data_IF_602615434847
#
_entry.id   IF_602615434847
#
_cell.length_a   1.000
_cell.length_b   1.000
_cell.length_c   1.000
_cell.angle_alpha   90.00
_cell.angle_beta   90.00
_cell.angle_gamma   90.00
#
_symmetry.space_group_name_H-M   'P 1'
#
loop_
_entity.id
_entity.type
_entity.pdbx_description
1 polymer ?
#
# COMPACT_ATOMS: atom_id res chain seq x y z
N UNK A 1 -10.77 17.26 -3.41
CA UNK A 1 -9.80 17.35 -3.46
C UNK A 1 -8.94 16.15 -3.61
N UNK A 2 -8.43 15.48 -4.87
CA UNK A 2 -7.93 14.10 -5.16
C UNK A 2 -7.21 13.50 -4.22
N UNK A 3 -7.91 11.80 -3.67
CA UNK A 3 -6.53 11.22 -3.48
C UNK A 3 -7.07 10.15 -4.24
N UNK A 4 -6.28 9.50 -4.87
CA UNK A 4 -6.80 8.61 -6.09
C UNK A 4 -6.22 7.05 -5.44
N UNK A 5 -7.40 6.18 -5.09
CA UNK A 5 -6.75 5.11 -4.89
C UNK A 5 -6.69 3.82 -6.02
N UNK A 6 -5.28 3.72 -6.32
CA UNK A 6 -4.73 3.60 -7.47
C UNK A 6 -5.06 1.89 -7.73
N UNK A 7 -5.71 1.43 -7.01
CA UNK A 7 -5.37 -0.24 -6.39
C UNK A 7 -6.49 -0.33 -7.00
N UNK A 8 -7.77 -0.01 -7.07
CA UNK A 8 -9.21 -0.39 -7.61
C UNK A 8 -9.26 0.08 -9.14
N UNK A 9 -9.86 -1.10 -9.59
CA UNK A 9 -10.16 -0.52 -11.26
C UNK A 9 -8.45 -0.90 -12.37
N UNK A 10 -8.20 -2.01 -12.40
CA UNK A 10 -7.53 -2.55 -13.43
C UNK A 10 -8.84 -4.23 -14.15
N UNK A 11 -10.40 -3.88 -14.50
CA UNK A 11 -10.73 -4.80 -15.71
C UNK A 11 -11.50 -3.71 -16.20
N UNK A 12 -11.65 -3.77 -17.78
CA UNK A 12 -12.16 -3.55 -18.81
C UNK A 12 -12.24 -2.03 -19.13
N UNK A 13 -12.08 -1.41 -20.37
CA UNK A 13 -12.78 -0.96 -21.51
C UNK A 13 -11.93 -1.12 -22.83
N UNK A 14 -12.78 -1.58 -23.26
CA UNK A 14 -11.79 -1.80 -24.86
C UNK A 14 -12.75 -0.97 -26.24
N UNK A 15 -12.08 -0.11 -27.00
CA UNK A 15 -12.39 -0.08 -28.57
C UNK A 15 -10.93 0.52 -29.02
N UNK A 16 -11.15 0.39 -30.25
CA UNK A 16 -10.91 -0.34 -31.70
C UNK A 16 -10.26 -1.15 -32.04
N UNK A 17 -9.97 -2.50 -32.38
CA UNK A 17 -11.09 -2.92 -33.84
C UNK A 17 -10.02 -3.54 -34.82
N UNK A 18 -9.75 -4.70 -34.77
CA UNK A 18 -8.76 -5.29 -35.81
C UNK A 18 -7.26 -5.27 -35.96
N UNK A 19 -6.65 -4.63 -35.42
CA UNK A 19 -5.20 -4.48 -34.95
C UNK A 19 -4.79 -5.32 -33.94
N UNK A 20 -4.78 -4.80 -32.97
CA UNK A 20 -4.63 -5.09 -31.79
C UNK A 20 -5.17 -6.55 -31.03
N UNK A 21 -5.81 -7.11 -31.88
CA UNK A 21 -6.38 -8.46 -31.36
C UNK A 21 -5.39 -9.72 -32.38
N UNK A 22 -5.52 -9.05 -33.70
CA UNK A 22 -4.07 -9.69 -34.50
C UNK A 22 -2.91 -10.03 -33.56
N UNK A 23 -2.52 -8.98 -33.07
CA UNK A 23 -0.90 -9.13 -32.37
C UNK A 23 -0.94 -9.31 -31.15
N UNK A 24 -2.50 -9.43 -30.27
CA UNK A 24 -2.48 -10.36 -29.18
C UNK A 24 -2.51 -11.92 -29.78
N UNK A 25 -3.01 -12.68 -30.79
CA UNK A 25 -3.17 -13.73 -30.84
C UNK A 25 -1.52 -14.32 -31.90
N UNK A 26 -0.98 -13.46 -32.36
CA UNK A 26 0.69 -13.09 -32.49
C UNK A 26 1.22 -13.80 -31.76
N UNK A 27 1.13 -12.47 -30.23
CA UNK A 27 2.00 -13.07 -29.17
C UNK A 27 1.95 -14.07 -28.49
N UNK A 28 0.28 -14.63 -28.65
CA UNK A 28 0.31 -15.51 -28.13
C UNK A 28 0.37 -16.86 -28.88
N UNK A 29 0.55 -17.30 -30.12
CA UNK A 29 1.54 -18.05 -30.96
C UNK A 29 2.91 -18.36 -30.72
N UNK A 30 3.72 -16.82 -30.49
CA UNK A 30 4.98 -16.98 -30.34
C UNK A 30 5.29 -17.38 -28.35
N UNK A 31 4.39 -17.15 -28.01
CA UNK A 31 4.51 -17.55 -26.60
C UNK A 31 4.16 -19.07 -26.38
N UNK A 32 3.04 -19.74 -27.38
CA UNK A 32 3.46 -21.61 -27.17
C UNK A 32 4.58 -21.62 -27.63
N UNK A 33 4.98 -21.71 -28.86
CA UNK A 33 6.02 -21.96 -29.13
C UNK A 33 7.36 -21.79 -28.21
N UNK A 34 7.37 -20.47 -27.99
CA UNK A 34 8.65 -20.45 -26.66
C UNK A 34 8.32 -21.57 -25.70
N UNK A 35 6.84 -21.83 -25.40
CA UNK A 35 6.63 -22.83 -24.46
C UNK A 35 7.21 -24.36 -24.68
N UNK A 36 6.93 -24.75 -25.86
CA UNK A 36 6.95 -25.72 -26.33
C UNK A 36 8.69 -26.27 -26.48
N UNK A 37 9.26 -25.44 -27.13
CA UNK A 37 10.85 -25.16 -27.36
C UNK A 37 11.19 -25.81 -26.15
N UNK A 38 10.71 -25.02 -25.09
CA UNK A 38 11.19 -24.96 -23.38
C UNK A 38 11.60 -26.28 -22.79
N UNK A 39 10.46 -27.51 -23.42
CA UNK A 39 10.61 -29.49 -23.01
C UNK A 39 12.04 -29.07 -23.04
N UNK A 40 12.92 -28.61 -23.88
CA UNK A 40 14.61 -29.61 -24.56
C UNK A 40 15.48 -28.31 -24.14
N UNK A 41 15.28 -26.92 -23.55
CA UNK A 41 15.83 -26.17 -23.44
C UNK A 41 15.51 -24.69 -22.34
N UNK A 42 16.15 -24.08 -21.61
CA UNK A 42 15.81 -23.07 -21.49
C UNK A 42 15.59 -22.28 -22.85
N UNK A 43 14.18 -21.35 -22.30
CA UNK A 43 14.32 -20.07 -23.30
C UNK A 43 14.07 -18.93 -23.07
N UNK A 44 14.38 -18.10 -23.06
CA UNK A 44 14.37 -16.53 -23.39
C UNK A 44 13.38 -15.80 -24.01
N UNK A 45 12.24 -15.63 -23.94
CA UNK A 45 11.18 -14.77 -24.48
C UNK A 45 10.90 -13.31 -24.70
N UNK A 46 11.23 -12.75 -25.65
CA UNK A 46 11.13 -11.05 -25.58
C UNK A 46 10.70 -10.79 -26.97
N UNK A 47 9.30 -9.85 -26.40
CA UNK A 47 8.72 -9.40 -26.96
C UNK A 47 8.91 -7.54 -26.85
N UNK A 48 8.80 -7.13 -28.54
CA UNK A 48 9.13 -5.69 -28.45
C UNK A 48 8.27 -5.09 -28.69
N UNK A 49 8.08 -3.53 -28.54
CA UNK A 49 6.89 -2.87 -29.26
C UNK A 49 6.50 -2.22 -30.39
N UNK A 50 5.59 -2.56 -30.66
CA UNK A 50 5.57 -2.51 -32.37
C UNK A 50 5.64 -0.96 -32.70
N UNK A 51 5.64 -0.08 -32.27
CA UNK A 51 6.20 1.86 -32.50
C UNK A 51 7.56 1.92 -32.23
N UNK A 52 8.10 1.31 -31.25
CA UNK A 52 9.42 1.88 -30.67
C UNK A 52 10.37 0.81 -30.86
N UNK A 53 9.71 -0.22 -31.05
CA UNK A 53 11.02 -1.80 -31.21
C UNK A 53 11.60 -2.07 -29.78
N UNK A 54 11.46 -1.08 -28.54
CA UNK A 54 11.91 -1.64 -27.22
C UNK A 54 11.39 -2.75 -26.90
N UNK A 55 11.67 -2.95 -25.88
CA UNK A 55 11.47 -4.82 -25.24
C UNK A 55 10.43 -4.61 -24.48
N UNK A 56 9.31 -4.75 -24.84
CA UNK A 56 7.86 -4.40 -23.90
C UNK A 56 8.14 -5.79 -22.86
N UNK A 57 8.65 -7.30 -22.94
CA UNK A 57 8.19 -8.04 -22.32
C UNK A 57 9.47 -8.74 -22.48
N UNK A 58 9.59 -9.37 -21.04
CA UNK A 58 10.45 -10.57 -20.83
C UNK A 58 9.92 -11.44 -20.30
N UNK A 59 10.18 -12.91 -20.81
CA UNK A 59 9.92 -14.47 -20.05
C UNK A 59 11.03 -15.02 -20.32
N UNK A 60 11.03 -15.67 -18.94
CA UNK A 60 11.78 -17.46 -19.11
C UNK A 60 10.54 -18.44 -19.14
N UNK A 61 11.15 -19.85 -19.68
CA UNK A 61 10.32 -20.41 -19.77
C UNK A 61 11.25 -21.91 -19.74
N UNK A 62 11.24 -22.64 -19.27
CA UNK A 62 11.48 -23.93 -18.81
C UNK A 62 11.02 -25.35 -18.41
N UNK A 63 10.63 -26.43 -18.63
CA UNK A 63 10.28 -27.14 -18.84
C UNK A 63 8.84 -27.38 -19.40
N UNK A 64 8.31 -26.50 -20.69
CA UNK A 64 7.17 -25.92 -20.94
C UNK A 64 6.12 -24.93 -20.07
N UNK A 65 6.96 -24.93 -18.87
CA UNK A 65 6.35 -23.97 -17.87
C UNK A 65 7.36 -22.01 -17.59
N UNK A 66 6.61 -21.50 -17.43
CA UNK A 66 7.32 -20.04 -17.10
C UNK A 66 7.83 -20.56 -15.74
N UNK A 67 9.45 -20.38 -15.92
CA UNK A 67 10.37 -20.67 -15.11
C UNK A 67 11.67 -19.37 -15.09
N UNK A 68 11.93 -18.78 -14.13
CA UNK A 68 12.97 -17.86 -13.86
C UNK A 68 12.42 -16.67 -14.30
N UNK A 69 13.06 -15.35 -14.34
CA UNK A 69 13.09 -13.55 -14.93
C UNK A 69 11.88 -13.95 -15.84
N UNK A 70 11.09 -12.35 -15.25
CA UNK A 70 10.23 -11.79 -15.76
C UNK A 70 10.27 -10.64 -15.61
N UNK A 71 9.82 -9.72 -16.64
CA UNK A 71 10.15 -8.35 -16.70
C UNK A 71 9.18 -7.57 -17.84
N UNK A 72 8.90 -6.52 -17.06
CA UNK A 72 7.53 -5.80 -18.05
C UNK A 72 8.41 -4.28 -18.13
N UNK A 73 8.02 -3.40 -19.31
CA UNK A 73 8.32 -2.20 -19.78
C UNK A 73 7.94 -1.38 -20.13
N UNK A 74 8.25 0.05 -20.00
CA UNK A 74 7.05 1.10 -20.30
C UNK A 74 7.55 1.44 -21.71
N UNK A 75 6.90 1.90 -22.66
CA UNK A 75 6.92 1.93 -23.85
C UNK A 75 8.49 3.07 -24.29
N UNK A 76 8.94 3.70 -23.61
CA UNK A 76 9.97 4.29 -23.17
C UNK A 76 11.39 3.35 -23.23
N UNK A 77 10.90 1.86 -22.91
CA UNK A 77 11.80 1.21 -22.35
C UNK A 77 11.99 1.19 -21.10
N UNK A 78 11.69 1.55 -20.22
CA UNK A 78 11.94 1.63 -18.87
C UNK A 78 11.43 0.35 -18.16
N UNK A 79 11.90 0.14 -17.25
CA UNK A 79 11.47 -1.56 -16.14
C UNK A 79 10.31 -0.86 -15.67
N UNK A 80 9.06 -1.78 -15.93
CA UNK A 80 7.66 -1.58 -15.13
C UNK A 80 7.46 -2.58 -14.02
N UNK A 81 7.60 -3.62 -14.32
CA UNK A 81 7.32 -5.00 -13.19
C UNK A 81 8.45 -5.91 -13.53
N UNK A 82 9.22 -6.47 -12.31
CA UNK A 82 10.40 -7.19 -12.60
C UNK A 82 10.10 -8.16 -11.83
N UNK A 83 10.45 -9.86 -11.40
CA UNK A 83 10.29 -10.50 -10.99
C UNK A 83 10.75 -11.83 -11.58
N UNK A 84 10.25 -12.70 -10.51
CA UNK A 84 10.68 -14.88 -11.00
C UNK A 84 9.14 -15.42 -10.93
N UNK A 85 9.24 -15.97 -12.14
CA UNK A 85 8.77 -17.21 -11.99
C UNK A 85 8.99 -18.39 -11.18
N UNK A 86 8.47 -19.31 -10.75
CA UNK A 86 8.82 -20.68 -10.49
C UNK A 86 7.66 -21.54 -10.64
N UNK A 87 7.70 -22.44 -11.83
CA UNK A 87 6.53 -23.35 -12.35
C UNK A 87 4.97 -22.54 -12.69
N UNK A 88 5.06 -21.67 -13.25
CA UNK A 88 4.17 -20.72 -13.78
C UNK A 88 3.79 -20.12 -12.39
N UNK A 89 3.87 -19.96 -11.47
CA UNK A 89 3.92 -18.87 -10.27
C UNK A 89 4.65 -18.05 -9.92
N UNK A 90 4.57 -16.86 -9.48
CA UNK A 90 4.83 -15.72 -8.67
C UNK A 90 5.82 -16.36 -7.59
N UNK A 91 7.19 -16.30 -7.95
CA UNK A 91 8.02 -16.40 -6.60
C UNK A 91 9.24 -15.51 -6.39
N UNK A 92 9.52 -15.17 -5.21
CA UNK A 92 10.48 -14.30 -4.49
C UNK A 92 9.76 -13.32 -4.76
N UNK A 93 10.39 -12.03 -4.48
CA UNK A 93 10.64 -10.38 -4.90
C UNK A 93 10.11 -10.45 -6.15
N UNK A 94 8.62 -9.30 -6.02
CA UNK A 94 8.68 -8.60 -7.35
C UNK A 94 8.74 -6.79 -6.93
N UNK A 95 9.35 -6.50 -7.70
CA UNK A 95 9.49 -4.79 -7.90
C UNK A 95 8.67 -4.22 -8.94
N UNK A 96 7.94 -2.89 -8.77
CA UNK A 96 6.89 -2.24 -9.40
C UNK A 96 7.55 -0.73 -9.92
N UNK A 97 7.29 -0.14 -11.11
CA UNK A 97 7.82 0.78 -11.04
C UNK A 97 6.99 2.13 -11.43
N UNK A 98 6.93 2.91 -11.73
CA UNK A 98 6.48 4.09 -12.30
C UNK A 98 7.08 4.28 -13.97
N UNK A 99 5.98 5.05 -14.15
CA UNK A 99 6.78 5.41 -15.55
C UNK A 99 8.10 6.64 -15.78
N UNK A 100 8.24 7.68 -14.74
CA UNK A 100 9.20 8.18 -14.39
C UNK A 100 10.28 7.14 -13.94
N UNK A 101 10.69 5.54 -13.98
CA UNK A 101 11.53 4.79 -13.40
C UNK A 101 11.93 4.78 -12.36
N UNK A 102 10.68 5.50 -11.56
CA UNK A 102 11.02 5.49 -9.98
C UNK A 102 10.44 4.13 -8.98
N UNK A 103 11.01 3.58 -8.32
CA UNK A 103 10.51 1.80 -7.51
C UNK A 103 9.16 2.97 -6.70
N UNK A 104 8.09 1.84 -7.30
CA UNK A 104 6.76 2.04 -7.17
C UNK A 104 6.57 1.35 -5.03
N UNK A 105 6.94 -0.02 -5.59
CA UNK A 105 6.99 -1.43 -4.11
C UNK A 105 7.71 -2.12 -4.42
N UNK A 106 7.49 -2.82 -3.38
CA UNK A 106 8.43 -4.93 -3.39
C UNK A 106 7.48 -5.14 -2.71
N UNK A 107 6.75 -6.40 -3.63
CA UNK A 107 6.07 -7.45 -2.82
C UNK A 107 6.58 -9.01 -3.00
N UNK A 108 6.87 -9.65 -1.58
CA UNK A 108 7.48 -11.03 -2.26
C UNK A 108 6.43 -12.61 -1.73
N UNK A 109 6.11 -12.79 -2.76
CA UNK A 109 5.32 -13.95 -3.43
C UNK A 109 6.07 -15.25 -3.39
N UNK A 110 5.12 -16.36 -2.71
CA UNK A 110 5.28 -17.48 -2.86
C UNK A 110 4.03 -18.20 -3.58
N UNK A 111 4.74 -18.87 -4.53
CA UNK A 111 3.27 -19.52 -5.64
C UNK A 111 2.11 -18.55 -5.80
N UNK A 112 2.36 -17.96 -6.17
CA UNK A 112 1.48 -16.61 -6.82
C UNK A 112 0.66 -15.92 -5.48
N UNK A 113 1.22 -16.12 -4.31
CA UNK A 113 0.55 -16.10 -3.24
C UNK A 113 1.34 -14.80 -2.48
N UNK A 114 0.64 -13.54 -2.02
CA UNK A 114 1.79 -12.56 -1.12
C UNK A 114 2.13 -12.94 0.01
N UNK A 115 3.47 -13.46 0.58
CA UNK A 115 4.01 -14.09 1.32
C UNK A 115 5.33 -13.76 1.93
N UNK A 116 5.34 -12.66 3.01
CA UNK A 116 6.60 -12.27 3.50
C UNK A 116 6.11 -10.42 2.98
N UNK A 117 7.55 -9.70 3.27
CA UNK A 117 7.71 -8.42 3.34
C UNK A 117 6.91 -7.92 2.20
N UNK A 118 6.41 -6.64 2.46
CA UNK A 118 6.07 -6.09 1.50
C UNK A 118 6.85 -3.93 1.28
N UNK A 119 6.91 -3.72 0.53
CA UNK A 119 7.48 -1.59 0.80
C UNK A 119 6.68 -1.34 -0.28
N UNK A 120 6.23 0.01 0.01
CA UNK A 120 5.63 0.88 -1.09
C UNK A 120 6.29 1.95 -0.36
N UNK A 121 6.45 2.48 -1.64
CA UNK A 121 7.17 4.34 -2.02
C UNK A 121 6.43 5.24 -2.22
N UNK A 122 7.14 6.41 -1.71
CA UNK A 122 6.68 8.19 -1.55
C UNK A 122 6.73 7.84 -3.83
N UNK A 123 6.34 9.46 -4.44
CA UNK A 123 6.39 9.28 -5.51
C UNK A 123 7.97 10.24 -6.10
N UNK A 124 9.03 9.82 -4.99
CA UNK A 124 10.47 9.95 -5.03
C UNK A 124 10.83 8.98 -5.31
N UNK A 125 10.40 7.91 -4.91
CA UNK A 125 11.22 6.49 -4.94
C UNK A 125 11.78 5.93 -3.80
N UNK A 126 12.31 6.76 -3.38
CA UNK A 126 13.48 6.65 -2.15
C UNK A 126 12.70 6.22 -0.84
N UNK A 127 12.02 7.60 0.01
CA UNK A 127 11.30 7.14 0.94
C UNK A 127 10.22 6.21 0.68
N UNK A 128 10.16 5.36 2.02
CA UNK A 128 9.08 4.44 1.94
C UNK A 128 7.77 5.19 2.41
N UNK A 129 6.57 5.01 1.63
CA UNK A 129 5.42 5.43 2.43
C UNK A 129 4.59 4.13 3.30
N UNK A 130 4.74 3.05 3.11
CA UNK A 130 4.54 2.06 3.78
C UNK A 130 5.18 0.83 4.17
N UNK A 131 5.20 -0.28 5.00
CA UNK A 131 5.94 -1.70 4.94
C UNK A 131 5.01 -2.11 5.99
N UNK A 132 5.45 -3.77 5.77
CA UNK A 132 4.72 -5.01 6.39
C UNK A 132 4.78 -6.09 5.94
N UNK A 133 3.97 -7.19 6.56
CA UNK A 133 4.10 -8.04 6.10
C UNK A 133 2.67 -9.10 5.57
N UNK A 134 2.93 -9.77 4.42
CA UNK A 134 1.90 -10.76 3.79
C UNK A 134 2.16 -12.22 4.86
N UNK A 135 1.36 -13.04 5.07
CA UNK A 135 1.26 -14.35 5.22
C UNK A 135 -0.22 -14.62 4.88
N UNK A 136 -0.05 -15.58 3.81
CA UNK A 136 -1.19 -16.34 2.70
C UNK A 136 -2.13 -15.05 2.27
N UNK A 137 -1.59 -14.16 1.62
CA UNK A 137 -2.16 -13.44 0.87
C UNK A 137 -2.98 -11.77 1.45
N UNK A 138 -2.35 -12.11 3.46
CA UNK A 138 -3.30 -10.96 4.13
C UNK A 138 -2.03 -10.38 4.36
N UNK A 139 -2.15 -9.38 5.33
CA UNK A 139 -1.89 -8.61 6.02
C UNK A 139 -1.58 -9.21 7.55
N UNK A 140 -0.29 -9.56 7.92
CA UNK A 140 -0.52 -9.74 9.13
C UNK A 140 0.90 -9.28 9.81
N UNK A 141 1.05 -8.91 11.33
CA UNK A 141 1.87 -8.24 12.39
C UNK A 141 2.16 -6.80 12.09
N UNK A 142 2.81 -6.12 11.92
CA UNK A 142 2.98 -5.04 11.93
C UNK A 142 3.14 -4.13 10.79
N UNK A 143 2.41 -3.27 10.61
CA UNK A 143 2.36 -1.94 9.43
C UNK A 143 2.71 -0.50 10.20
N UNK A 144 3.81 -0.43 9.14
CA UNK A 144 4.43 1.14 9.16
C UNK A 144 3.97 1.87 8.17
N UNK A 145 3.50 3.14 8.18
CA UNK A 145 2.98 4.42 7.44
C UNK A 145 4.06 5.20 7.82
N UNK A 146 4.53 6.38 6.95
CA UNK A 146 5.67 7.17 7.23
C UNK A 146 5.67 8.47 6.66
N UNK A 147 6.17 9.53 7.21
CA UNK A 147 6.35 10.69 6.81
C UNK A 147 7.28 10.63 5.29
N UNK A 148 6.69 11.82 4.31
CA UNK A 148 8.00 11.86 3.08
C UNK A 148 9.53 12.38 3.68
N UNK A 149 9.51 13.08 5.25
CA UNK A 149 10.93 12.83 6.04
C UNK A 149 11.22 11.61 6.24
N UNK A 150 11.00 10.20 6.23
CA UNK A 150 10.89 9.43 6.52
C UNK A 150 10.95 9.17 8.17
N UNK A 151 10.07 9.74 9.15
CA UNK A 151 9.74 9.32 10.21
C UNK A 151 8.48 8.41 9.86
N UNK A 152 8.11 7.96 11.16
CA UNK A 152 6.90 6.94 11.05
C UNK A 152 5.81 8.21 11.32
N UNK A 153 5.16 7.51 10.53
CA UNK A 153 3.36 8.64 11.00
C UNK A 153 2.68 8.02 11.32
N UNK A 154 2.65 6.31 11.43
CA UNK A 154 1.66 5.29 11.94
C UNK A 154 2.21 4.01 12.32
N UNK A 155 1.62 3.31 13.43
CA UNK A 155 1.78 2.11 13.71
C UNK A 155 0.65 1.40 13.85
N UNK A 156 0.17 0.43 13.20
CA UNK A 156 -0.79 -0.98 13.33
C UNK A 156 -0.50 -1.97 13.24
N UNK A 157 -1.18 -2.58 14.12
CA UNK A 157 -1.10 -4.23 13.84
C UNK A 157 -2.51 -4.88 13.50
N UNK A 158 -2.21 -5.81 12.24
CA UNK A 158 -2.88 -6.34 11.39
C UNK A 158 -3.17 -8.15 11.74
N UNK A 159 -3.80 -8.99 12.09
CA UNK A 159 -4.00 -10.56 11.69
C UNK A 159 -4.98 -10.81 10.87
N UNK A 160 -4.81 -11.65 9.75
CA UNK A 160 -5.64 -11.57 8.66
C UNK A 160 -6.10 -10.15 7.98
N UNK A 161 -5.73 -9.52 7.89
CA UNK A 161 -6.19 -7.88 7.09
C UNK A 161 -7.26 -7.45 7.97
N UNK A 162 -7.08 -8.18 8.87
CA UNK A 162 -8.37 -6.88 10.40
C UNK A 162 -6.70 -6.54 11.32
N UNK A 163 -7.48 -5.27 11.95
CA UNK A 163 -6.29 -4.56 12.37
C UNK A 163 -6.40 -5.05 13.61
N UNK A 164 -5.89 -5.07 14.35
CA UNK A 164 -5.72 -5.63 16.01
C UNK A 164 -5.02 -4.88 17.73
N UNK A 165 -5.69 -4.80 18.22
CA UNK A 165 -4.57 -3.84 19.29
C UNK A 165 -4.03 -2.18 19.02
N UNK A 166 -3.45 -1.88 19.46
CA UNK A 166 -2.89 -0.40 19.23
C UNK A 166 -2.63 -0.11 18.30
N UNK A 167 -3.46 0.83 17.82
CA UNK A 167 -2.87 2.04 16.39
C UNK A 167 -2.25 3.23 17.32
N UNK A 168 -1.05 3.64 16.57
CA UNK A 168 -0.32 4.82 16.93
C UNK A 168 -0.63 5.90 15.85
N UNK A 169 -0.87 7.25 15.93
CA UNK A 169 -0.21 8.14 14.85
C UNK A 169 0.67 8.73 15.69
N UNK A 170 1.56 9.37 14.69
CA UNK A 170 2.53 10.63 15.06
C UNK A 170 2.31 11.76 14.49
N UNK A 171 3.11 12.59 15.53
CA UNK A 171 3.09 14.40 14.61
C UNK A 171 4.59 14.01 13.93
N UNK A 172 4.91 15.24 12.72
CA UNK A 172 6.25 15.12 12.04
C UNK A 172 7.22 15.27 13.63
N UNK A 173 6.99 15.81 14.12
CA UNK A 173 8.50 15.53 15.42
C UNK A 173 8.75 14.17 15.83
N UNK A 174 7.55 12.88 15.92
CA UNK A 174 7.84 11.93 16.15
C UNK A 174 7.21 11.69 17.88
N UNK A 175 6.69 12.66 18.07
CA UNK A 175 5.38 12.52 19.37
C UNK A 175 4.22 12.21 18.90
N UNK A 176 3.69 11.21 19.89
CA UNK A 176 2.16 10.49 19.34
C UNK A 176 0.99 11.81 19.82
N UNK A 177 0.62 11.33 18.41
CA UNK A 177 -0.55 12.65 18.35
C UNK A 177 -2.18 11.81 18.59
N UNK A 178 -2.13 10.68 18.53
CA UNK A 178 -3.68 9.56 18.97
C UNK A 178 -2.93 8.10 19.27
N UNK A 179 -3.63 7.65 20.11
CA UNK A 179 -3.54 6.16 20.45
C UNK A 179 -5.51 5.78 20.18
N UNK A 180 -5.19 4.54 19.14
CA UNK A 180 -6.66 4.04 19.43
C UNK A 180 -5.98 2.54 19.38
N UNK A 181 -6.96 1.69 20.32
CA UNK A 181 -7.08 0.37 20.44
C UNK A 181 -8.26 -0.69 20.10
N UNK A 182 -7.88 -1.69 19.20
CA UNK A 182 -8.98 -2.18 18.60
C UNK A 182 -9.11 -3.77 19.21
N UNK A 183 -10.13 -3.97 19.65
CA UNK A 183 -11.05 -4.98 20.81
C UNK A 183 -11.42 -5.89 20.28
N UNK A 184 -11.66 -6.73 19.69
CA UNK A 184 -12.15 -7.93 19.53
C UNK A 184 -14.07 -7.44 18.76
N UNK A 185 -13.38 -6.56 17.54
CA UNK A 185 -14.20 -6.83 16.70
C UNK A 185 -16.16 -5.72 16.96
N UNK A 186 -15.84 -4.61 17.61
CA UNK A 186 -16.73 -3.63 18.32
C UNK A 186 -17.04 -4.27 19.54
N UNK A 187 -17.37 -3.00 20.66
CA UNK A 187 -18.03 -1.92 20.56
C UNK A 187 -17.61 -0.63 21.28
N UNK A 188 -16.43 -0.51 22.20
CA UNK A 188 -15.59 0.19 22.96
C UNK A 188 -13.95 0.65 22.49
N UNK A 189 -13.90 1.05 21.55
CA UNK A 189 -12.26 1.44 21.17
C UNK A 189 -12.37 3.06 21.58
N UNK A 190 -11.68 3.15 22.79
CA UNK A 190 -10.82 3.82 23.23
C UNK A 190 -10.07 5.15 22.20
N UNK A 191 -10.27 6.69 22.19
CA UNK A 191 -8.91 6.93 21.28
C UNK A 191 -8.76 7.49 22.35
N UNK A 192 -7.44 8.32 22.18
CA UNK A 192 -6.65 9.43 23.17
C UNK A 192 -6.08 10.15 21.71
N UNK A 193 -6.33 11.45 21.84
CA UNK A 193 -5.44 12.17 21.22
C UNK A 193 -4.63 13.70 22.07
N UNK A 194 -3.62 13.97 21.69
CA UNK A 194 -2.26 14.22 22.36
C UNK A 194 -2.19 15.66 21.75
N UNK A 195 -1.80 16.35 22.72
CA UNK A 195 -0.87 17.45 21.98
C UNK A 195 0.26 17.12 22.00
N UNK A 196 1.11 18.28 20.85
CA UNK A 196 2.34 17.75 20.32
C UNK A 196 3.92 17.66 21.92
N UNK A 197 3.17 18.62 22.90
CA UNK A 197 3.95 18.23 24.54
C UNK A 197 3.59 16.95 25.16
N UNK A 198 2.90 16.34 24.46
CA UNK A 198 3.05 14.76 24.95
C UNK A 198 1.34 14.62 25.59
N UNK A 199 0.90 15.83 26.36
CA UNK A 199 -0.42 16.16 27.11
C UNK A 199 -1.84 16.03 26.74
N UNK A 200 -2.58 14.89 26.93
CA UNK A 200 -3.96 14.23 26.71
C UNK A 200 -4.38 15.71 26.08
N UNK A 201 -4.74 15.75 24.65
CA UNK A 201 -5.89 16.84 23.89
C UNK A 201 -7.49 16.70 24.31
N UNK A 202 -7.55 15.06 23.74
CA UNK A 202 -9.38 14.87 23.40
C UNK A 202 -8.94 13.20 23.88
N UNK A 203 -9.89 12.69 24.81
CA UNK A 203 -10.35 11.12 24.70
C UNK A 203 -11.79 11.31 25.07
N UNK A 204 -11.99 9.87 24.17
CA UNK A 204 -13.31 9.73 24.52
C UNK A 204 -13.41 7.91 23.88
N UNK A 205 -14.42 7.30 23.81
CA UNK A 205 -15.05 6.29 22.54
C UNK A 205 -15.53 5.78 21.37
N UNK A 206 -14.84 5.30 20.46
CA UNK A 206 -15.68 5.48 18.98
C UNK A 206 -17.06 3.68 19.33
N UNK A 207 -18.23 3.97 18.95
CA UNK A 207 -18.62 2.78 18.61
C UNK A 207 -18.36 2.95 16.49
N UNK A 208 -17.70 2.18 15.86
CA UNK A 208 -18.12 1.76 14.72
C UNK A 208 -17.57 3.21 13.85
N UNK A 209 -16.89 4.03 14.54
CA UNK A 209 -15.99 5.20 14.41
C UNK A 209 -16.97 6.14 14.53
N UNK A 210 -17.96 6.13 15.58
CA UNK A 210 -18.84 7.11 15.72
C UNK A 210 -18.48 7.36 16.87
N UNK A 211 -18.24 8.82 17.59
CA UNK A 211 -18.15 9.33 18.56
C UNK A 211 -19.45 8.62 20.11
N UNK A 212 -19.16 7.84 20.57
CA UNK A 212 -20.08 7.68 21.95
C UNK A 212 -19.50 7.92 22.95
N UNK A 213 -20.55 8.15 23.80
CA UNK A 213 -20.24 8.47 25.90
C UNK A 213 -19.67 9.80 25.41
N UNK A 214 -19.20 10.21 26.99
CA UNK A 214 -18.59 11.02 27.24
C UNK A 214 -17.37 11.72 26.43
N UNK A 215 -17.14 12.57 26.16
CA UNK A 215 -15.51 13.11 25.50
C UNK A 215 -14.81 13.83 26.62
N UNK A 216 -13.93 14.22 26.87
CA UNK A 216 -12.94 15.22 27.48
C UNK A 216 -11.98 15.76 27.11
N UNK A 217 -11.98 16.72 27.09
CA UNK A 217 -11.05 18.11 26.27
C UNK A 217 -10.34 18.83 27.52
N UNK A 218 -8.99 18.30 27.10
CA UNK A 218 -8.06 19.33 28.07
C UNK A 218 -7.36 20.33 27.34
N UNK A 219 -6.96 21.24 28.46
CA UNK A 219 -5.88 22.44 27.81
C UNK A 219 -4.52 21.58 27.76
N UNK A 220 -3.88 22.82 26.84
CA UNK A 220 -1.99 22.71 26.64
C UNK A 220 -1.59 21.93 28.42
N UNK A 221 -1.78 22.36 29.19
CA UNK A 221 -0.99 22.14 30.54
C UNK A 221 -1.40 21.03 31.39
N UNK A 222 -2.85 20.67 30.55
CA UNK A 222 -3.82 18.86 30.94
C UNK A 222 -4.69 19.36 32.07
N UNK A 223 -5.17 20.34 31.82
CA UNK A 223 -6.31 20.91 32.87
C UNK A 223 -7.66 20.38 31.80
N UNK A 224 -8.62 19.63 32.43
CA UNK A 224 -9.63 19.08 32.05
C UNK A 224 -10.62 20.54 31.98
N UNK A 225 -10.98 21.07 30.35
CA UNK A 225 -11.57 22.34 30.25
C UNK A 225 -13.32 22.08 30.07
N UNK A 226 -13.46 20.94 29.26
CA UNK A 226 -14.64 20.79 29.08
C UNK A 226 -14.88 19.12 29.24
N UNK A 227 -16.25 18.49 29.72
CA UNK A 227 -16.73 17.24 29.74
C UNK A 227 -18.06 17.11 28.94
N UNK A 228 -18.44 15.98 28.36
CA UNK A 228 -19.83 15.89 27.77
C UNK A 228 -20.17 15.27 26.14
N UNK A 229 -20.97 14.84 25.73
CA UNK A 229 -21.24 14.24 24.47
C UNK A 229 -20.08 15.30 23.50
N UNK A 230 -20.13 14.21 22.57
CA UNK A 230 -18.83 15.02 21.37
C UNK A 230 -19.33 15.98 20.97
N UNK A 231 -20.79 16.32 20.62
CA UNK A 231 -21.05 17.17 19.61
C UNK A 231 -21.67 18.59 20.28
N UNK A 232 -22.01 17.86 21.60
CA UNK A 232 -22.42 19.07 23.04
C UNK A 232 -21.27 20.14 23.04
N UNK A 233 -20.03 19.40 22.80
CA UNK A 233 -18.86 20.59 23.38
C UNK A 233 -17.77 20.32 22.32
N UNK A 234 -18.09 20.30 20.99
CA UNK A 234 -17.43 20.07 19.91
C UNK A 234 -16.81 21.42 19.70
N UNK A 235 -17.44 22.58 19.23
CA UNK A 235 -17.38 23.76 19.58
C UNK A 235 -16.31 24.28 19.81
N UNK A 236 -16.12 24.03 21.47
CA UNK A 236 -14.77 24.34 22.09
C UNK A 236 -13.42 23.73 21.89
N UNK A 237 -13.23 22.61 21.22
CA UNK A 237 -12.37 21.51 21.09
C UNK A 237 -11.97 21.44 19.75
N UNK A 238 -13.21 21.93 18.65
CA UNK A 238 -12.77 21.80 17.23
C UNK A 238 -11.74 22.81 16.93
N UNK A 239 -11.50 24.11 17.36
CA UNK A 239 -10.53 24.99 16.87
C UNK A 239 -9.00 24.46 17.36
N UNK A 240 -8.76 24.14 18.61
CA UNK A 240 -7.33 23.54 18.75
C UNK A 240 -7.14 22.03 18.07
N UNK A 241 -8.14 21.20 18.26
CA UNK A 241 -8.18 19.58 17.16
C UNK A 241 -7.73 20.25 16.19
N UNK A 242 -8.11 21.17 15.04
CA UNK A 242 -7.97 20.90 13.86
C UNK A 242 -6.83 21.58 13.36
N UNK A 243 -6.13 22.51 14.50
CA UNK A 243 -4.63 22.96 14.59
C UNK A 243 -3.89 21.65 14.54
N UNK A 244 -4.20 21.04 15.66
CA UNK A 244 -3.41 20.26 15.79
C UNK A 244 -3.09 18.93 14.72
N UNK A 245 -4.33 18.44 13.93
CA UNK A 245 -4.81 17.87 12.69
C UNK A 245 -4.17 17.95 11.56
N UNK A 246 -4.01 19.52 11.23
CA UNK A 246 -3.39 20.62 10.25
C UNK A 246 -2.17 19.98 10.27
N UNK A 247 -0.93 19.61 11.58
CA UNK A 247 0.36 19.24 11.68
C UNK A 247 0.47 17.95 11.15
N UNK A 248 -0.69 17.29 11.33
CA UNK A 248 -0.66 15.88 10.63
C UNK A 248 -0.58 15.67 9.29
N UNK A 249 -1.34 16.35 8.63
CA UNK A 249 -1.92 16.29 7.25
C UNK A 249 -1.02 17.27 6.50
N UNK A 250 -0.42 17.81 7.02
CA UNK A 250 0.58 18.91 5.95
C UNK A 250 1.85 17.96 5.27
N UNK A 251 2.52 17.04 5.04
CA UNK A 251 3.37 16.66 4.70
C UNK A 251 3.08 15.51 4.09
N UNK A 252 1.85 14.95 2.98
CA UNK A 252 1.61 14.28 2.02
C UNK A 252 1.27 15.10 0.93
#
# INVERSE_FOLDING_TARGET
MKRYSFIFLIILSIFLSSCSAINEFFAESEVRDAKKISYYAPVVYQRPYEETGNTALVQTFENGKQNGPFEVHYLDGKLQIKGNYKDDKKDGIWEYYREDGTLEGKVTYKNDEANGKYEAYFENGKTLYSDGTYINGKKNGIEKEYYVSGKVQSVTTYKNDVRVGETTMYYPSGKVYMKRNYIDNKLNEAIIYYYENGKVLLKGHLNTNTPYGDWEFYDKNGKLVTKGEFYKISETFLPTFNKSAKKTLKNN
#
